data_IF_515950712141
#
_entry.id   IF_515950712141
#
_cell.length_a   1.000
_cell.length_b   1.000
_cell.length_c   1.000
_cell.angle_alpha   90.00
_cell.angle_beta   90.00
_cell.angle_gamma   90.00
#
_symmetry.space_group_name_H-M   'P 1'
#
loop_
_entity.id
_entity.type
_entity.pdbx_description
1 polymer ?
#
# COMPACT_ATOMS: atom_id res chain seq x y z
N UNK A 1 -12.56 2.58 -6.81
CA UNK A 1 -12.41 0.99 -7.07
C UNK A 1 -13.92 0.77 -6.68
N UNK A 2 -14.60 0.86 -5.60
CA UNK A 2 -15.73 0.40 -5.40
C UNK A 2 -16.42 0.24 -6.65
N UNK A 3 -17.06 -1.23 -7.32
CA UNK A 3 -17.68 -0.93 -8.08
C UNK A 3 -17.11 -1.27 -9.76
N UNK A 4 -16.22 -1.01 -9.65
CA UNK A 4 -15.35 -1.29 -10.83
C UNK A 4 -14.36 -2.35 -10.48
N UNK A 5 -13.86 -3.36 -11.00
CA UNK A 5 -13.67 -4.38 -11.07
C UNK A 5 -12.19 -4.43 -11.97
N UNK A 6 -11.97 -3.71 -13.04
CA UNK A 6 -10.95 -3.56 -13.89
C UNK A 6 -9.67 -2.18 -13.05
N UNK A 7 -10.32 -1.42 -11.89
CA UNK A 7 -9.80 -0.51 -11.12
C UNK A 7 -8.92 -1.73 -9.84
N UNK A 8 -9.36 -2.69 -9.34
CA UNK A 8 -9.63 -3.34 -8.40
C UNK A 8 -8.00 -4.07 -8.86
N UNK A 9 -8.54 -4.87 -9.66
CA UNK A 9 -6.78 -5.58 -10.53
C UNK A 9 -5.77 -4.56 -10.61
N UNK A 10 -5.93 -2.98 -11.19
CA UNK A 10 -4.92 -2.19 -11.37
C UNK A 10 -4.00 -1.96 -9.95
N UNK A 11 -5.34 -1.21 -9.47
CA UNK A 11 -5.03 -1.17 -7.84
C UNK A 11 -4.22 -1.43 -6.71
N UNK A 12 -4.20 -2.73 -7.48
CA UNK A 12 -4.47 -3.82 -6.14
C UNK A 12 -3.50 -5.10 -6.35
N UNK A 13 -2.56 -6.21 -5.93
CA UNK A 13 -1.50 -6.77 -6.22
C UNK A 13 -1.95 -8.18 -5.34
N UNK A 14 -2.48 -9.62 -6.04
CA UNK A 14 -2.43 -10.55 -5.72
C UNK A 14 -1.11 -10.93 -5.14
N UNK A 15 0.02 -10.59 -5.48
CA UNK A 15 1.71 -10.83 -5.18
C UNK A 15 2.02 -9.46 -4.07
N UNK A 16 2.18 -10.93 -2.65
CA UNK A 16 2.31 -9.77 -1.60
C UNK A 16 3.40 -10.85 -0.64
N UNK A 17 4.22 -10.49 -0.06
CA UNK A 17 4.74 -11.24 1.21
C UNK A 17 4.73 -11.05 2.72
N UNK A 18 3.87 -11.95 3.42
CA UNK A 18 3.99 -11.72 4.82
C UNK A 18 2.78 -10.73 5.14
N UNK A 19 2.12 -11.13 6.32
CA UNK A 19 1.01 -10.73 7.10
C UNK A 19 0.95 -9.69 8.04
N UNK A 20 0.12 -8.20 8.67
CA UNK A 20 0.65 -7.90 9.52
C UNK A 20 -0.68 -7.59 10.14
N UNK A 21 -0.92 -7.91 11.26
CA UNK A 21 -2.39 -7.97 11.96
C UNK A 21 -2.15 -6.19 12.90
N UNK A 22 -2.27 -4.82 12.42
CA UNK A 22 -2.66 -3.82 12.76
C UNK A 22 -3.31 -3.32 13.56
N UNK A 23 -3.76 -3.42 15.10
CA UNK A 23 -4.45 -3.13 15.81
C UNK A 23 -4.82 -1.64 16.62
N UNK A 24 -3.39 -1.10 16.75
CA UNK A 24 -3.16 0.29 17.40
C UNK A 24 -1.66 0.82 16.30
N UNK A 25 -2.54 1.51 15.42
CA UNK A 25 -1.11 2.22 13.78
C UNK A 25 -0.40 2.93 15.01
N UNK A 26 -1.28 3.89 15.53
CA UNK A 26 -0.10 5.16 16.17
C UNK A 26 0.41 5.04 17.41
N UNK A 27 0.39 3.67 18.08
CA UNK A 27 0.91 3.49 18.79
C UNK A 27 2.14 1.91 18.36
N UNK A 28 2.47 1.85 17.09
CA UNK A 28 2.90 0.81 16.99
C UNK A 28 4.63 1.50 16.21
N UNK A 29 5.88 0.21 16.49
CA UNK A 29 6.97 0.23 15.72
C UNK A 29 6.61 -0.26 14.84
N UNK A 30 6.39 -1.46 14.20
CA UNK A 30 5.77 -1.89 13.20
C UNK A 30 5.24 -1.11 12.22
N UNK A 31 4.00 -0.20 13.02
CA UNK A 31 3.54 0.65 11.88
C UNK A 31 4.31 1.37 11.50
N UNK A 32 5.22 2.31 12.34
CA UNK A 32 5.88 3.47 12.10
C UNK A 32 7.21 2.71 10.86
N UNK A 33 8.03 1.47 10.94
CA UNK A 33 8.38 1.14 9.92
C UNK A 33 7.89 0.79 8.46
N UNK A 34 6.76 0.30 8.72
CA UNK A 34 5.96 -0.07 7.54
C UNK A 34 4.87 1.33 7.21
N UNK A 35 5.60 2.44 7.21
CA UNK A 35 4.64 3.74 7.16
C UNK A 35 2.95 3.50 6.85
N UNK A 36 2.49 2.98 7.83
CA UNK A 36 1.54 2.55 8.00
C UNK A 36 0.68 3.39 9.40
N UNK A 37 1.09 3.78 10.34
CA UNK A 37 0.77 4.72 11.18
C UNK A 37 -0.32 5.57 11.41
N UNK A 38 -0.55 5.84 9.97
CA UNK A 38 -1.30 7.04 10.03
C UNK A 38 -3.13 6.81 9.10
N UNK A 39 -3.06 5.31 9.22
CA UNK A 39 -3.68 4.04 8.86
C UNK A 39 -5.02 3.91 9.70
N UNK A 40 -5.43 2.91 9.12
CA UNK A 40 -7.38 2.58 10.10
C UNK A 40 -5.81 1.50 10.33
N UNK A 41 -6.68 0.65 11.84
CA UNK A 41 -6.62 -1.12 12.33
C UNK A 41 -7.44 -2.10 11.22
N UNK A 42 -6.37 -3.10 10.88
CA UNK A 42 -6.51 -3.99 9.92
C UNK A 42 -5.67 -4.39 9.29
N UNK A 43 -5.55 -5.51 8.58
CA UNK A 43 -4.60 -6.48 8.01
C UNK A 43 -3.79 -5.94 6.65
N UNK A 44 -2.64 -5.76 7.10
CA UNK A 44 -1.67 -5.55 6.03
C UNK A 44 -0.63 -6.53 5.20
N UNK A 45 -0.08 -6.10 4.23
CA UNK A 45 1.19 -6.67 3.97
C UNK A 45 2.63 -6.12 4.18
N UNK A 46 3.44 -7.07 4.67
CA UNK A 46 5.17 -6.68 4.80
C UNK A 46 5.74 -6.20 3.64
N UNK A 47 5.50 -6.72 2.75
CA UNK A 47 6.00 -5.99 1.26
C UNK A 47 4.80 -6.17 0.05
N UNK A 48 4.68 -5.25 -0.79
CA UNK A 48 3.56 -5.85 -1.72
C UNK A 48 3.79 -5.77 -3.57
N UNK A 49 4.58 -7.14 -4.03
CA UNK A 49 5.20 -6.68 -5.41
C UNK A 49 4.02 -5.78 -6.39
N UNK A 50 4.59 -4.92 -7.48
CA UNK A 50 4.18 -4.66 -8.05
C UNK A 50 4.04 -2.47 -8.47
N UNK A 51 3.34 -1.75 -9.15
CA UNK A 51 3.56 -0.68 -8.98
C UNK A 51 1.79 -0.18 -9.70
N UNK A 52 1.68 0.90 -8.98
CA UNK A 52 0.30 1.51 -9.48
C UNK A 52 0.47 2.21 -10.89
N UNK A 53 -0.47 1.91 -11.99
CA UNK A 53 -0.44 2.50 -13.14
C UNK A 53 -0.11 3.74 -13.30
N UNK A 54 1.07 4.24 -14.05
CA UNK A 54 1.35 5.79 -14.56
C UNK A 54 0.33 6.47 -14.70
N UNK A 55 -1.02 6.55 -14.96
CA UNK A 55 -2.11 7.65 -15.46
C UNK A 55 -2.64 7.85 -13.87
N UNK A 56 -2.76 6.83 -13.31
CA UNK A 56 -3.60 6.54 -11.52
C UNK A 56 -2.30 7.67 -10.85
N UNK A 57 -0.75 7.17 -11.04
CA UNK A 57 0.31 8.15 -9.70
C UNK A 57 0.24 9.44 -10.52
N UNK A 58 -0.07 9.94 -11.62
CA UNK A 58 -0.33 11.48 -12.21
C UNK A 58 -1.54 11.83 -11.59
N UNK A 59 -2.16 11.20 -11.60
CA UNK A 59 -3.82 11.81 -10.70
C UNK A 59 -3.93 11.86 -9.69
N UNK A 60 -2.93 10.95 -8.89
CA UNK A 60 -2.73 11.11 -7.14
C UNK A 60 -1.89 12.25 -6.94
N UNK A 61 -1.17 12.19 -7.80
CA UNK A 61 0.20 13.69 -7.88
C UNK A 61 -0.55 14.73 -8.12
N UNK A 62 -1.87 15.00 -8.96
CA UNK A 62 -2.37 16.18 -8.97
C UNK A 62 -2.90 16.68 -7.90
N UNK A 63 -3.76 16.08 -7.34
CA UNK A 63 -4.36 16.10 -5.57
C UNK A 63 -3.14 16.05 -4.61
N UNK A 64 -2.35 16.14 -4.59
CA UNK A 64 -1.11 16.50 -3.69
C UNK A 64 -0.83 15.10 -3.07
N UNK A 65 -1.45 13.75 -3.34
CA UNK A 65 -0.77 12.38 -2.65
C UNK A 65 0.34 11.92 -3.91
N UNK A 66 1.44 12.01 -2.93
CA UNK A 66 2.73 11.38 -3.20
C UNK A 66 2.73 9.93 -3.00
N UNK A 67 2.54 8.88 -4.22
CA UNK A 67 2.61 7.69 -4.27
C UNK A 67 4.51 7.18 -3.83
N UNK A 68 4.61 6.77 -3.06
CA UNK A 68 5.81 5.56 -2.81
C UNK A 68 5.19 4.01 -2.74
N UNK A 69 6.50 3.69 -3.46
CA UNK A 69 6.53 2.03 -3.77
C UNK A 69 6.52 1.35 -2.15
N UNK A 70 5.24 0.09 -2.24
CA UNK A 70 4.83 -1.00 -1.28
C UNK A 70 5.80 -2.08 -0.97
N UNK A 71 6.70 -2.00 -2.55
CA UNK A 71 7.77 -3.55 -2.69
C UNK A 71 8.50 -3.13 -1.97
N UNK A 72 9.37 -3.33 -0.76
CA UNK A 72 10.07 -3.50 0.66
C UNK A 72 10.94 -4.22 0.51
N UNK A 73 11.13 -5.31 -0.48
CA UNK A 73 11.97 -6.29 -0.65
C UNK A 73 13.20 -6.20 -1.34
N UNK A 74 14.06 -6.23 -0.32
CA UNK A 74 15.85 -5.67 -0.98
C UNK A 74 16.48 -6.94 -1.97
N UNK A 75 16.09 -6.19 -3.74
CA UNK A 75 16.08 -6.68 -4.60
C UNK A 75 17.91 -7.21 -4.97
N UNK A 76 18.03 -8.31 -5.08
CA UNK A 76 20.01 -8.66 -5.52
C UNK A 76 19.84 -8.37 -6.88
#
# INVERSE_FOLDING_TARGET
>A
MKGNREMVYECTSSSFDGVIAMMSPEDSWVAKWQRIGNFKAGVYAVTVTGRLPPGVVRELKSRGVIYRSRDTAVKT
#
